data_IF_931509765621
#
_entry.id   IF_931509765621
#
_cell.length_a   1.000
_cell.length_b   1.000
_cell.length_c   1.000
_cell.angle_alpha   90.00
_cell.angle_beta   90.00
_cell.angle_gamma   90.00
#
_symmetry.space_group_name_H-M   'P 1'
#
loop_
_entity.id
_entity.type
_entity.pdbx_description
1 polymer ?
#
# COMPACT_ATOMS: atom_id res chain seq x y z
N UNK A 1 -7.96 15.03 -9.04
CA UNK A 1 -7.91 13.81 -9.31
C UNK A 1 -7.34 13.63 -10.29
N UNK A 2 -6.08 12.59 -10.19
CA UNK A 2 -5.23 12.38 -11.42
C UNK A 2 -5.70 10.94 -11.99
N UNK A 3 -5.68 10.52 -13.24
CA UNK A 3 -5.93 9.90 -14.43
C UNK A 3 -5.37 9.56 -15.83
N UNK A 4 -4.98 8.37 -16.03
CA UNK A 4 -4.13 7.90 -17.13
C UNK A 4 -4.84 8.48 -18.62
N UNK A 5 -4.22 8.48 -20.04
CA UNK A 5 -5.17 8.79 -20.66
C UNK A 5 -3.76 8.87 -22.41
N UNK A 6 -4.34 8.19 -23.66
CA UNK A 6 -3.75 8.68 -24.96
C UNK A 6 -3.56 10.02 -25.34
N UNK A 7 -1.87 10.07 -25.49
CA UNK A 7 -1.81 11.76 -26.03
C UNK A 7 -2.17 11.51 -27.62
N UNK A 8 -2.84 11.67 -28.21
CA UNK A 8 -3.44 11.77 -29.59
C UNK A 8 -1.68 11.56 -30.98
N UNK A 9 -1.03 13.10 -30.07
CA UNK A 9 -0.15 13.06 -30.91
C UNK A 9 1.34 12.22 -30.72
N UNK A 10 1.72 11.89 -29.49
CA UNK A 10 2.71 10.71 -29.50
C UNK A 10 2.40 9.48 -29.21
N UNK A 11 1.28 9.24 -28.69
CA UNK A 11 0.83 7.81 -28.58
C UNK A 11 1.18 7.20 -27.32
N UNK A 12 2.43 7.56 -26.20
CA UNK A 12 1.99 7.12 -25.09
C UNK A 12 0.71 7.69 -24.39
N UNK A 13 0.61 6.80 -22.87
CA UNK A 13 -0.14 7.35 -22.38
C UNK A 13 0.86 8.58 -21.12
N UNK A 14 -0.33 9.11 -20.90
CA UNK A 14 0.01 10.37 -20.26
C UNK A 14 -0.97 10.50 -18.98
N UNK A 15 -0.47 11.34 -18.31
CA UNK A 15 -1.01 11.59 -16.33
C UNK A 15 -1.56 13.29 -17.31
N UNK A 16 -2.96 12.55 -16.60
CA UNK A 16 -4.10 14.06 -16.37
C UNK A 16 -4.77 14.23 -15.39
N UNK A 17 -4.67 16.04 -14.98
CA UNK A 17 -4.94 16.17 -14.01
C UNK A 17 -6.17 16.78 -13.88
N UNK A 18 -7.22 16.49 -13.16
CA UNK A 18 -8.80 17.22 -12.99
C UNK A 18 -8.52 17.98 -12.15
N UNK A 19 -8.74 19.65 -12.02
CA UNK A 19 -8.69 20.09 -10.72
C UNK A 19 -10.46 20.82 -11.11
N UNK A 20 -10.87 20.77 -9.39
CA UNK A 20 -12.21 21.42 -9.31
C UNK A 20 -12.24 22.52 -10.39
N UNK A 21 -13.70 23.20 -11.13
CA UNK A 21 -13.98 24.02 -11.60
C UNK A 21 -13.47 23.88 -13.25
N UNK A 22 -12.21 22.68 -13.47
CA UNK A 22 -11.94 22.65 -15.04
C UNK A 22 -12.81 21.98 -16.02
N UNK A 23 -13.16 22.51 -17.27
CA UNK A 23 -13.82 21.69 -17.80
C UNK A 23 -13.23 20.71 -19.02
N UNK A 24 -11.99 20.91 -18.28
CA UNK A 24 -11.20 19.71 -19.12
C UNK A 24 -9.64 19.17 -18.75
N UNK A 25 -9.15 18.23 -18.61
CA UNK A 25 -7.61 17.70 -17.61
C UNK A 25 -6.39 18.50 -18.06
N UNK A 26 -5.85 18.80 -17.45
CA UNK A 26 -4.80 19.76 -18.01
C UNK A 26 -3.36 18.23 -17.99
N UNK A 27 -2.96 18.17 -18.74
CA UNK A 27 -2.05 16.79 -19.46
C UNK A 27 -0.63 17.15 -18.79
N UNK A 28 -0.41 16.78 -17.49
CA UNK A 28 0.57 16.52 -16.46
C UNK A 28 2.10 15.87 -17.51
N UNK A 29 2.11 15.38 -18.28
CA UNK A 29 3.29 14.55 -18.69
C UNK A 29 3.65 14.83 -20.55
N UNK A 30 2.65 15.59 -21.18
CA UNK A 30 2.80 15.85 -22.46
C UNK A 30 3.96 15.81 -23.25
N UNK A 31 5.33 16.17 -22.39
CA UNK A 31 6.91 16.29 -22.81
C UNK A 31 7.18 14.59 -22.25
N UNK A 32 6.83 13.94 -21.49
CA UNK A 32 7.68 12.40 -21.81
C UNK A 32 7.86 11.96 -23.02
N UNK A 33 8.32 11.20 -23.55
CA UNK A 33 8.50 10.49 -24.41
C UNK A 33 8.54 8.21 -23.74
N UNK A 34 7.72 8.44 -23.22
CA UNK A 34 7.37 7.02 -21.89
C UNK A 34 5.91 7.26 -22.01
N UNK A 35 5.32 5.85 -21.67
CA UNK A 35 3.80 5.89 -20.81
C UNK A 35 4.17 5.87 -19.35
N UNK A 36 3.18 6.90 -19.45
CA UNK A 36 3.27 7.34 -17.48
C UNK A 36 1.56 6.42 -17.29
N UNK A 37 1.98 6.04 -15.89
CA UNK A 37 0.48 4.72 -16.21
C UNK A 37 0.62 4.97 -14.31
N UNK A 38 -0.93 4.18 -13.92
CA UNK A 38 -1.47 3.96 -12.59
C UNK A 38 -0.55 5.38 -11.67
N UNK A 39 -1.22 6.54 -11.87
CA UNK A 39 -0.58 7.79 -11.30
C UNK A 39 -2.03 8.19 -9.97
N UNK A 40 -0.87 8.35 -8.82
CA UNK A 40 -1.44 8.34 -7.37
C UNK A 40 -1.24 10.13 -7.41
N UNK A 41 -2.02 10.88 -6.85
CA UNK A 41 -1.54 12.15 -6.01
C UNK A 41 -2.25 12.07 -5.03
N UNK A 42 -1.10 13.00 -3.81
CA UNK A 42 -1.64 13.43 -2.38
C UNK A 42 -2.47 14.94 -2.38
N UNK A 43 -2.75 14.81 -1.46
CA UNK A 43 -3.23 16.76 -0.73
C UNK A 43 -2.27 17.60 -0.72
N UNK A 44 -0.81 17.10 -0.75
CA UNK A 44 0.14 18.06 -1.15
C UNK A 44 0.53 18.18 -2.03
N UNK A 45 0.07 17.27 -3.24
CA UNK A 45 -0.03 18.03 -4.75
C UNK A 45 1.04 17.38 -5.37
N UNK A 46 2.13 16.42 -4.60
CA UNK A 46 2.58 15.10 -5.23
C UNK A 46 2.05 14.03 -6.08
N UNK A 47 2.87 13.77 -7.22
CA UNK A 47 2.35 12.86 -8.05
C UNK A 47 3.48 11.80 -7.95
N UNK A 48 2.91 10.57 -7.74
CA UNK A 48 3.85 9.23 -8.06
C UNK A 48 3.33 8.40 -9.23
N UNK A 49 3.64 8.07 -10.50
CA UNK A 49 3.42 7.41 -10.86
C UNK A 49 4.24 5.62 -11.63
N UNK A 50 3.65 4.84 -12.42
CA UNK A 50 4.87 3.95 -13.08
C UNK A 50 5.17 4.29 -14.36
N UNK A 51 6.37 4.65 -14.82
CA UNK A 51 6.91 4.71 -16.15
C UNK A 51 7.46 3.89 -16.88
N UNK A 52 6.98 3.59 -17.87
CA UNK A 52 7.51 2.60 -19.33
C UNK A 52 7.61 2.59 -20.62
N UNK A 53 8.49 2.63 -20.55
CA UNK A 53 9.46 2.40 -22.36
C UNK A 53 9.36 1.39 -22.41
N UNK A 54 9.40 0.78 -23.80
CA UNK A 54 9.54 -0.21 -24.62
C UNK A 54 10.88 -0.81 -25.07
N UNK A 55 11.83 0.30 -25.03
CA UNK A 55 13.15 0.18 -24.64
C UNK A 55 13.82 0.32 -23.09
N UNK A 56 13.07 0.30 -22.26
CA UNK A 56 13.58 0.50 -20.94
C UNK A 56 13.03 -0.02 -19.97
N UNK A 57 13.66 -0.31 -18.42
CA UNK A 57 12.66 -1.05 -17.62
C UNK A 57 11.83 -0.16 -16.96
N UNK A 58 10.40 -0.65 -16.47
CA UNK A 58 9.42 0.20 -15.78
C UNK A 58 10.43 0.79 -14.55
N UNK A 59 9.73 2.09 -14.17
CA UNK A 59 10.24 2.60 -13.45
C UNK A 59 9.08 3.66 -12.08
N UNK A 60 9.92 3.65 -11.14
CA UNK A 60 8.42 4.61 -10.44
C UNK A 60 8.96 6.06 -9.89
N UNK A 61 8.34 6.62 -10.51
CA UNK A 61 8.80 8.48 -10.66
C UNK A 61 7.64 9.04 -9.38
N UNK A 62 8.62 10.05 -8.91
CA UNK A 62 7.47 10.85 -8.06
C UNK A 62 7.89 12.44 -8.67
N UNK A 63 6.73 13.36 -8.88
CA UNK A 63 7.06 15.18 -8.60
C UNK A 63 5.95 15.34 -7.89
N UNK A 64 6.63 16.89 -7.92
CA UNK A 64 5.15 17.58 -7.73
C UNK A 64 4.06 18.11 -9.04
N UNK A 65 2.92 18.06 -8.80
CA UNK A 65 2.01 18.16 -10.17
C UNK A 65 2.54 19.47 -10.60
N UNK A 66 2.99 20.60 -10.24
CA UNK A 66 3.10 22.25 -10.59
C UNK A 66 4.66 22.17 -11.33
N UNK A 67 5.16 20.87 -11.48
CA UNK A 67 6.58 20.62 -11.56
C UNK A 67 7.41 19.37 -12.17
N UNK A 68 6.10 18.63 -12.88
CA UNK A 68 6.43 17.55 -13.17
C UNK A 68 7.95 16.89 -13.63
N UNK A 69 8.66 17.96 -14.55
CA UNK A 69 9.67 17.79 -15.29
C UNK A 69 10.91 17.69 -14.28
N UNK A 70 11.05 18.04 -13.31
CA UNK A 70 11.42 17.66 -11.94
C UNK A 70 11.58 16.45 -11.19
N UNK A 71 11.07 15.60 -12.05
CA UNK A 71 10.62 14.19 -10.98
C UNK A 71 11.68 13.04 -10.55
N UNK A 72 11.61 12.90 -9.40
CA UNK A 72 12.72 11.70 -9.06
C UNK A 72 12.13 10.35 -9.18
N UNK A 73 13.68 9.97 -10.23
CA UNK A 73 12.98 8.12 -9.70
C UNK A 73 13.97 7.54 -8.37
N UNK A 74 12.69 6.52 -7.97
CA UNK A 74 12.52 6.14 -6.72
C UNK A 74 13.39 4.68 -6.89
N UNK A 75 13.07 3.98 -8.30
CA UNK A 75 13.08 2.58 -8.01
C UNK A 75 14.65 2.78 -8.55
N UNK A 76 14.95 3.60 -9.60
CA UNK A 76 16.22 3.40 -9.96
C UNK A 76 17.21 2.30 -10.53
N UNK A 77 16.28 1.10 -11.39
CA UNK A 77 15.84 -0.16 -11.80
C UNK A 77 16.40 -0.32 -12.96
N UNK A 78 18.00 -0.50 -12.51
CA UNK A 78 19.05 -0.64 -13.37
C UNK A 78 19.08 -2.74 -14.35
N UNK A 79 18.37 -3.26 -13.66
CA UNK A 79 18.76 -4.81 -13.42
C UNK A 79 17.44 -5.33 -14.66
N UNK A 80 16.35 -5.04 -15.10
CA UNK A 80 14.80 -5.62 -15.68
C UNK A 80 13.92 -5.94 -14.96
N UNK A 81 13.73 -5.54 -13.80
CA UNK A 81 12.75 -6.02 -12.78
C UNK A 81 11.67 -5.23 -13.43
N UNK A 82 10.77 -5.68 -12.82
CA UNK A 82 9.12 -4.63 -12.98
C UNK A 82 8.61 -4.08 -12.02
N UNK A 83 8.46 -2.73 -11.93
CA UNK A 83 7.75 -1.97 -10.83
C UNK A 83 6.31 -1.33 -11.42
N UNK A 84 5.15 -1.18 -10.32
CA UNK A 84 4.64 -1.62 -10.94
C UNK A 84 3.19 -0.68 -9.74
N UNK A 85 1.79 -0.30 -10.01
CA UNK A 85 1.06 -0.01 -9.32
C UNK A 85 0.90 0.85 -7.94
N UNK A 86 1.82 2.20 -8.05
CA UNK A 86 2.47 2.46 -6.55
C UNK A 86 1.07 2.98 -6.37
N UNK A 87 1.36 3.41 -4.77
CA UNK A 87 0.09 4.45 -4.12
C UNK A 87 1.19 5.09 -3.05
N UNK A 88 0.76 6.11 -2.75
CA UNK A 88 1.27 7.22 -1.93
C UNK A 88 -0.19 8.09 -1.09
N UNK A 89 1.13 8.46 0.25
CA UNK A 89 0.03 9.01 1.39
C UNK A 89 0.42 10.81 1.33
N UNK A 90 -0.16 11.14 2.22
CA UNK A 90 0.21 12.81 2.37
C UNK A 90 1.35 12.93 3.33
N UNK A 91 2.07 11.67 3.70
CA UNK A 91 3.56 12.27 4.31
C UNK A 91 4.78 11.97 3.24
N UNK A 92 4.10 11.54 2.04
CA UNK A 92 5.09 11.95 0.80
C UNK A 92 5.58 10.13 0.88
N UNK A 93 5.03 9.22 1.77
CA UNK A 93 5.55 8.09 1.49
C UNK A 93 4.91 7.40 0.23
N UNK A 94 5.39 6.53 -0.34
CA UNK A 94 5.77 5.38 -1.68
C UNK A 94 5.79 4.12 -1.00
N UNK A 95 4.76 3.68 -1.98
CA UNK A 95 4.57 2.03 -2.37
C UNK A 95 4.55 1.07 -3.41
N UNK A 96 4.84 0.34 -3.57
CA UNK A 96 4.65 0.07 -5.07
C UNK A 96 4.92 -1.82 -4.53
N UNK A 97 4.45 -2.69 -6.21
CA UNK A 97 5.00 -3.84 -6.36
C UNK A 97 5.88 -4.11 -7.09
N UNK A 98 7.19 -4.46 -6.76
CA UNK A 98 8.08 -5.06 -7.61
C UNK A 98 8.56 -6.58 -7.66
N UNK A 99 8.74 -6.84 -9.08
CA UNK A 99 8.74 -7.87 -9.57
C UNK A 99 10.24 -8.50 -9.99
N UNK A 100 10.76 -8.88 -8.70
CA UNK A 100 12.69 -9.50 -9.11
C UNK A 100 12.84 -10.65 -9.86
N UNK A 101 12.38 -10.48 -10.87
CA UNK A 101 12.38 -12.06 -12.15
C UNK A 101 12.02 -13.43 -11.41
N UNK A 102 11.41 -13.29 -9.98
CA UNK A 102 10.91 -14.33 -9.63
C UNK A 102 9.38 -14.31 -8.86
N UNK A 103 9.05 -12.96 -8.01
CA UNK A 103 8.11 -13.13 -7.43
C UNK A 103 7.74 -12.01 -7.48
N UNK A 104 6.15 -11.56 -6.75
CA UNK A 104 6.12 -10.35 -6.57
C UNK A 104 6.27 -9.59 -5.49
N UNK A 105 6.74 -8.78 -4.85
CA UNK A 105 7.26 -8.13 -3.59
C UNK A 105 6.63 -6.97 -3.90
N UNK A 106 6.29 -6.42 -2.27
CA UNK A 106 6.10 -5.19 -1.80
C UNK A 106 7.09 -3.98 -1.23
N UNK A 107 7.78 -2.82 -1.68
CA UNK A 107 9.05 -2.16 -1.45
C UNK A 107 7.97 -0.95 -1.11
N UNK A 108 8.76 -0.06 -0.28
CA UNK A 108 8.50 1.12 0.22
C UNK A 108 9.10 2.06 0.41
N UNK A 109 9.40 3.45 -0.10
CA UNK A 109 9.83 4.80 0.24
C UNK A 109 9.67 5.43 1.20
N UNK A 110 10.67 6.62 1.78
CA UNK A 110 10.70 7.38 2.29
C UNK A 110 12.05 8.43 1.99
N UNK A 111 11.40 9.76 2.65
CA UNK A 111 12.52 10.63 2.33
C UNK A 111 13.41 10.18 3.63
N UNK A 112 13.01 9.95 4.82
CA UNK A 112 13.64 8.88 6.02
C UNK A 112 14.39 8.21 5.81
N UNK A 113 14.11 7.18 4.95
CA UNK A 113 14.83 5.75 4.85
C UNK A 113 15.09 5.48 3.65
N UNK A 114 14.97 5.99 2.35
CA UNK A 114 15.26 5.36 1.09
C UNK A 114 14.07 4.51 0.87
N UNK A 115 14.06 3.30 -0.10
CA UNK A 115 13.72 2.32 -0.54
C UNK A 115 14.06 1.37 0.58
N UNK A 116 12.99 0.43 0.58
CA UNK A 116 13.31 -0.56 2.25
C UNK A 116 12.33 -1.52 1.52
N UNK A 117 12.23 -3.00 1.72
CA UNK A 117 11.79 -4.24 1.37
C UNK A 117 10.62 -4.23 2.08
N UNK A 118 9.39 -4.48 1.77
CA UNK A 118 8.36 -4.46 3.16
C UNK A 118 7.93 -6.30 3.13
N UNK A 119 8.58 -6.71 1.49
CA UNK A 119 7.92 -8.46 1.80
C UNK A 119 9.39 -9.21 0.92
N UNK A 120 9.72 -9.88 1.12
CA UNK A 120 11.14 -11.36 0.29
C UNK A 120 11.07 -12.23 -0.14
N UNK A 121 9.89 -12.34 -0.81
CA UNK A 121 8.99 -13.57 -1.18
C UNK A 121 9.86 -14.55 -1.96
N UNK A 122 9.73 -15.96 -1.28
CA UNK A 122 10.07 -16.79 -2.48
C UNK A 122 9.30 -17.88 -2.83
N UNK A 123 10.04 -18.88 -3.87
CA UNK A 123 9.38 -20.11 -4.14
C UNK A 123 7.71 -19.25 -5.10
N UNK A 124 7.04 -20.02 -4.51
CA UNK A 124 5.28 -19.98 -4.68
C UNK A 124 5.02 -18.32 -4.09
N UNK A 125 5.26 -18.05 -3.30
CA UNK A 125 4.97 -16.46 -2.79
C UNK A 125 4.69 -15.29 -3.71
N UNK A 126 3.50 -14.24 -3.74
CA UNK A 126 3.63 -13.20 -4.39
C UNK A 126 2.81 -12.15 -3.59
N UNK A 127 3.43 -11.15 -3.13
CA UNK A 127 2.90 -9.89 -2.27
C UNK A 127 2.07 -8.79 -3.81
N UNK A 128 1.31 -8.18 -3.24
CA UNK A 128 0.44 -7.67 -4.16
C UNK A 128 -0.36 -6.64 -4.24
N UNK A 129 -0.75 -5.50 -4.98
CA UNK A 129 -1.91 -4.72 -5.03
C UNK A 129 -1.74 -4.13 -3.33
N UNK A 130 -0.35 -3.18 -3.04
CA UNK A 130 -0.18 -2.48 -1.93
C UNK A 130 -1.38 -1.41 -1.77
N UNK A 131 -1.83 -1.04 -0.36
CA UNK A 131 -2.19 0.22 -0.22
C UNK A 131 -1.39 0.83 1.03
N UNK A 132 -1.26 2.69 1.17
CA UNK A 132 -0.78 3.01 2.04
C UNK A 132 -1.96 4.36 2.44
N UNK A 133 -1.99 4.55 3.89
CA UNK A 133 -2.68 5.15 4.56
C UNK A 133 -1.59 6.68 5.15
N UNK A 134 -2.00 7.47 5.36
CA UNK A 134 -1.87 8.92 6.35
C UNK A 134 -1.00 8.44 8.19
N UNK A 135 -0.86 7.08 8.47
CA UNK A 135 -0.82 6.58 9.81
C UNK A 135 0.68 5.85 9.01
N UNK A 136 1.23 6.45 7.91
CA UNK A 136 2.49 4.58 7.31
C UNK A 136 2.22 3.31 7.36
N UNK A 137 0.42 3.04 7.48
CA UNK A 137 0.23 1.81 7.68
C UNK A 137 -0.19 1.33 6.03
N UNK A 138 0.76 0.01 5.60
CA UNK A 138 0.45 -0.41 4.26
C UNK A 138 0.23 -1.98 3.96
N UNK A 139 -1.11 -1.72 3.59
CA UNK A 139 -1.59 -3.00 3.22
C UNK A 139 -1.92 -4.01 1.81
N UNK A 140 -1.61 -5.52 2.12
CA UNK A 140 -1.47 -5.54 0.83
C UNK A 140 -1.45 -7.38 0.80
N UNK A 141 -2.14 -7.62 -0.61
CA UNK A 141 -2.63 -9.14 -0.73
C UNK A 141 -1.01 -10.11 -0.79
N UNK A 142 -1.36 -11.32 -0.28
CA UNK A 142 -0.51 -12.24 -0.30
C UNK A 142 -0.91 -13.12 -1.21
N UNK A 143 -0.69 -14.22 -2.15
CA UNK A 143 -0.97 -15.05 -2.56
C UNK A 143 0.39 -15.96 -2.28
N UNK A 144 -0.14 -17.38 -2.32
CA UNK A 144 0.53 -18.51 -1.89
C UNK A 144 0.08 -20.17 -2.63
N UNK A 145 1.19 -20.27 -3.98
CA UNK A 145 0.45 -21.30 -5.10
C UNK A 145 -0.31 -20.63 -5.96
N UNK A 146 -0.39 -19.47 -6.29
CA UNK A 146 -0.91 -19.31 -6.91
C UNK A 146 -2.75 -18.50 -6.44
N UNK A 147 -2.95 -19.10 -5.64
CA UNK A 147 -4.41 -19.21 -5.48
C UNK A 147 -5.22 -18.78 -4.21
N UNK A 148 -4.55 -18.94 -3.05
CA UNK A 148 -4.65 -18.71 -1.64
C UNK A 148 -4.57 -17.24 -1.36
N UNK A 149 -5.25 -16.09 -1.55
CA UNK A 149 -4.73 -14.58 -1.16
C UNK A 149 -5.17 -14.32 0.16
N UNK A 150 -4.50 -14.21 0.81
CA UNK A 150 -4.34 -13.91 2.27
C UNK A 150 -3.85 -12.08 2.34
N UNK A 151 -4.82 -11.63 3.47
CA UNK A 151 -4.39 -10.02 3.53
C UNK A 151 -3.95 -9.65 4.87
N UNK A 152 -2.81 -8.79 4.74
CA UNK A 152 -1.37 -8.24 5.80
C UNK A 152 -1.96 -6.43 5.83
N UNK A 153 -1.10 -6.72 6.82
CA UNK A 153 -0.81 -5.00 7.08
C UNK A 153 0.62 -4.96 7.78
N UNK A 154 1.59 -4.25 7.33
CA UNK A 154 2.43 -3.54 7.60
C UNK A 154 2.36 -2.46 8.40
N UNK A 155 2.60 -2.51 9.60
CA UNK A 155 2.18 -1.14 11.18
C UNK A 155 2.73 -1.26 11.72
N UNK A 156 3.49 -0.20 12.01
CA UNK A 156 4.20 -0.13 13.10
C UNK A 156 5.98 -0.70 13.28
N UNK A 157 5.69 -0.79 12.62
CA UNK A 157 7.37 -1.50 12.04
C UNK A 157 7.10 -3.11 11.82
N UNK A 158 5.91 -3.80 11.94
CA UNK A 158 5.71 -5.04 11.75
C UNK A 158 4.68 -5.37 10.69
N UNK A 159 5.08 -6.64 10.41
CA UNK A 159 3.77 -7.59 9.54
C UNK A 159 2.47 -8.03 10.30
N UNK A 160 1.81 -7.70 10.23
CA UNK A 160 0.57 -8.27 10.89
C UNK A 160 -0.15 -9.54 9.88
N UNK A 161 -0.55 -10.89 9.50
CA UNK A 161 -1.80 -11.34 8.98
C UNK A 161 -2.83 -10.75 9.76
N UNK A 162 -3.83 -10.44 8.50
CA UNK A 162 -5.21 -10.48 9.19
C UNK A 162 -5.74 -11.82 8.76
N UNK A 163 -5.56 -12.22 7.67
CA UNK A 163 -5.82 -13.98 7.43
C UNK A 163 -5.07 -14.71 7.28
N UNK A 164 -5.56 -15.96 7.47
CA UNK A 164 -4.97 -17.14 7.44
C UNK A 164 -6.12 -18.06 6.54
N UNK A 165 -6.02 -17.94 4.85
CA UNK A 165 -7.11 -18.58 4.62
C UNK A 165 -6.32 -20.06 3.82
N UNK A 166 -7.54 -21.02 3.64
CA UNK A 166 -7.01 -22.24 3.27
C UNK A 166 -7.76 -22.54 2.40
N UNK A 167 -7.60 -23.45 0.93
CA UNK A 167 -8.96 -23.49 0.22
C UNK A 167 -9.82 -24.29 0.69
N UNK A 168 -11.29 -23.82 0.54
CA UNK A 168 -11.37 -22.62 -0.75
C UNK A 168 -11.55 -20.90 -0.60
N UNK A 169 -11.38 -21.01 0.23
CA UNK A 169 -11.06 -19.54 1.18
C UNK A 169 -10.00 -18.41 0.29
N UNK A 170 -10.53 -17.14 -0.15
CA UNK A 170 -9.51 -16.19 -0.40
C UNK A 170 -10.02 -14.66 0.03
N UNK A 171 -8.62 -14.12 0.44
CA UNK A 171 -8.90 -12.43 0.80
C UNK A 171 -8.25 -11.28 -0.48
N UNK A 172 -8.95 -10.78 -0.89
CA UNK A 172 -8.79 -10.18 -1.69
C UNK A 172 -9.28 -8.59 -1.89
N UNK A 173 -8.92 -7.47 -2.51
CA UNK A 173 -9.61 -6.46 -3.23
C UNK A 173 -9.53 -5.16 -1.60
N UNK A 174 -7.85 -5.22 -1.31
CA UNK A 174 -8.17 -4.58 0.25
C UNK A 174 -8.53 -3.12 -0.50
N UNK A 175 -8.92 -1.98 0.82
CA UNK A 175 -9.15 -1.02 0.82
C UNK A 175 -8.83 -0.01 2.18
N UNK A 176 -8.06 0.82 2.57
CA UNK A 176 -7.37 1.43 3.75
C UNK A 176 -8.02 2.69 3.63
N UNK A 177 -8.27 3.34 4.89
CA UNK A 177 -7.97 4.24 4.86
C UNK A 177 -7.06 5.45 5.57
N UNK A 178 -6.98 6.59 6.12
CA UNK A 178 -6.65 7.41 6.97
C UNK A 178 -6.48 7.01 8.64
N UNK A 179 -7.95 6.48 8.69
CA UNK A 179 -8.30 5.93 10.10
C UNK A 179 -7.38 4.76 10.61
N UNK A 180 -6.98 3.67 9.93
CA UNK A 180 -6.09 2.61 9.85
C UNK A 180 -7.75 1.53 9.98
N UNK A 181 -8.78 2.16 9.15
CA UNK A 181 -9.85 1.17 8.52
C UNK A 181 -9.45 0.57 7.83
N UNK A 182 -9.67 -1.31 7.33
CA UNK A 182 -9.58 -1.81 6.40
C UNK A 182 -10.29 -2.63 6.09
N UNK A 183 -11.23 -2.70 4.50
CA UNK A 183 -12.01 -3.66 3.85
C UNK A 183 -11.26 -4.21 3.27
N UNK A 184 -11.65 -5.90 3.14
CA UNK A 184 -11.62 -6.75 1.96
C UNK A 184 -12.88 -7.51 1.74
N UNK A 185 -12.97 -8.48 0.44
CA UNK A 185 -13.26 -8.74 -0.01
C UNK A 185 -12.96 -10.50 0.55
N UNK A 186 -13.45 -11.32 1.32
CA UNK A 186 -13.60 -12.83 0.85
C UNK A 186 -14.41 -13.18 0.46
N UNK A 187 -13.90 -14.43 -0.52
CA UNK A 187 -14.51 -15.71 -1.34
C UNK A 187 -14.73 -16.98 -0.28
N UNK A 188 -15.38 -17.56 -0.60
CA UNK A 188 -15.29 -19.03 -0.32
C UNK A 188 -15.90 -19.61 -1.31
N UNK A 189 -15.16 -21.14 -1.86
CA UNK A 189 -16.08 -21.72 -3.09
C UNK A 189 -16.64 -23.02 -2.05
N UNK A 190 -18.24 -23.25 -1.32
CA UNK A 190 -18.75 -24.28 -1.09
C UNK A 190 -19.38 -25.10 -1.90
N UNK A 191 -19.18 -26.40 -2.33
CA UNK A 191 -19.94 -27.27 -2.63
C UNK A 191 -20.00 -26.70 -4.40
N UNK A 192 -19.02 -25.75 -4.58
CA UNK A 192 -19.28 -25.48 -6.09
C UNK A 192 -20.18 -24.05 -6.22
N UNK A 193 -20.27 -23.56 -5.30
CA UNK A 193 -20.75 -22.53 -4.88
C UNK A 193 -19.79 -21.60 -4.41
N UNK A 194 -20.10 -20.16 -5.12
CA UNK A 194 -19.32 -18.96 -4.62
C UNK A 194 -20.00 -18.01 -3.50
N UNK A 195 -19.85 -17.91 -2.30
CA UNK A 195 -20.03 -17.17 -1.40
C UNK A 195 -19.31 -15.97 -1.27
N UNK A 196 -19.87 -14.28 -1.10
CA UNK A 196 -18.93 -13.48 -1.28
C UNK A 196 -19.34 -12.57 0.08
N UNK A 197 -18.09 -11.95 0.98
CA UNK A 197 -18.39 -11.36 2.13
C UNK A 197 -17.72 -10.22 2.21
N UNK A 198 -18.01 -9.02 2.31
CA UNK A 198 -16.93 -7.96 2.96
C UNK A 198 -16.89 -7.67 4.32
N UNK A 199 -15.87 -7.86 4.75
CA UNK A 199 -14.88 -7.41 6.43
C UNK A 199 -14.53 -6.39 6.11
N UNK A 200 -14.71 -5.95 7.21
CA UNK A 200 -14.09 -4.49 7.88
C UNK A 200 -13.74 -4.87 8.77
N UNK A 201 -12.21 -4.28 8.89
CA UNK A 201 -10.98 -4.66 10.09
C UNK A 201 -11.32 -3.33 10.87
N UNK A 202 -11.06 -2.65 11.79
CA UNK A 202 -10.69 -1.69 12.57
C UNK A 202 -9.97 -1.84 13.51
N UNK A 203 -9.02 -0.68 13.92
CA UNK A 203 -8.37 -0.83 14.63
C UNK A 203 -8.86 -1.04 16.58
N UNK A 204 -8.58 -1.42 17.00
CA UNK A 204 -8.90 -1.66 18.47
C UNK A 204 -8.18 -0.15 18.83
N UNK A 205 -8.69 0.81 19.24
CA UNK A 205 -7.96 1.68 20.15
C UNK A 205 -7.22 0.50 21.55
N UNK A 206 -6.29 0.21 21.86
CA UNK A 206 -6.02 0.13 23.21
C UNK A 206 -6.68 -0.01 23.97
N UNK A 207 -7.64 -1.17 25.04
CA UNK A 207 -8.15 -0.40 26.59
C UNK A 207 -6.84 0.07 27.05
N UNK A 208 -6.85 0.99 27.82
CA UNK A 208 -5.95 1.46 28.68
C UNK A 208 -5.69 0.56 29.85
N UNK A 209 -4.98 -0.57 29.46
CA UNK A 209 -4.32 -1.73 29.73
C UNK A 209 -3.20 -1.59 30.92
N UNK A 210 -2.35 -0.52 29.94
CA UNK A 210 -1.48 0.16 30.95
C UNK A 210 -1.91 0.84 32.06
N UNK A 211 -2.79 1.17 32.51
CA UNK A 211 -3.54 2.00 33.47
C UNK A 211 -4.38 1.13 34.06
N UNK A 212 -4.46 0.20 34.08
CA UNK A 212 -5.55 -1.35 34.77
C UNK A 212 -4.59 -2.22 35.33
N UNK A 213 -3.95 -2.02 34.66
CA UNK A 213 -2.40 -3.18 35.22
C UNK A 213 -1.51 -2.41 35.98
N UNK A 214 -1.29 -1.16 36.20
CA UNK A 214 -0.81 -0.69 36.68
C UNK A 214 -1.65 -0.50 38.20
N UNK A 215 -2.72 0.19 38.37
CA UNK A 215 -4.52 -0.26 39.09
C UNK A 215 -4.18 -1.24 39.84
N UNK A 216 -4.00 -2.47 39.50
CA UNK A 216 -4.15 -3.89 40.07
C UNK A 216 -2.90 -4.21 40.87
N UNK A 217 -2.21 -3.73 39.95
CA UNK A 217 -0.60 -3.96 41.12
C UNK A 217 -0.26 -3.09 42.79
N UNK A 218 -1.00 -1.85 42.14
CA UNK A 218 -1.00 -1.10 43.25
C UNK A 218 -1.57 -1.22 44.26
N UNK A 219 -3.08 -1.53 43.74
CA UNK A 219 -3.97 -2.51 45.02
C UNK A 219 -3.52 -3.41 45.54
N UNK A 220 -3.34 -4.35 45.21
CA UNK A 220 -2.32 -5.86 45.58
C UNK A 220 -1.65 -5.17 46.62
N UNK A 221 -0.32 -4.52 46.40
CA UNK A 221 0.40 -3.63 47.40
C UNK A 221 -0.02 -3.09 48.62
N UNK A 222 -0.58 -2.24 48.16
CA UNK A 222 -1.44 -1.55 49.75
C UNK A 222 -2.40 -2.41 50.59
N UNK A 223 -2.88 -3.71 49.78
CA UNK A 223 -3.68 -5.10 50.70
C UNK A 223 -2.56 -5.90 51.52
N UNK A 224 -1.39 -5.99 50.92
CA UNK A 224 -0.66 -6.65 51.41
C UNK A 224 0.20 -6.31 52.32
N UNK A 225 0.63 -4.48 52.47
CA UNK A 225 1.34 -3.92 53.79
C UNK A 225 0.26 -3.43 54.77
N UNK A 226 -1.46 -3.84 54.62
CA UNK A 226 -1.98 -3.91 55.87
C UNK A 226 -2.11 -4.82 56.74
N UNK A 227 -2.02 -6.12 56.08
CA UNK A 227 -2.03 -7.75 56.97
C UNK A 227 -0.79 -7.79 57.54
N UNK A 228 0.51 -6.95 57.83
CA UNK A 228 1.93 -7.12 58.24
C UNK A 228 2.40 -5.91 59.43
N UNK A 229 0.96 -5.46 59.97
CA UNK A 229 1.05 -4.72 60.89
C UNK A 229 -0.22 -5.13 61.91
N UNK A 230 0.04 -6.23 62.06
CA UNK A 230 -0.94 -7.03 63.49
C UNK A 230 -0.26 -7.73 64.27
#
# INVERSE_FOLDING_TARGET
MVTTGTNATARYQDIYLWKPGYTAPENLTHWADFDSQNPRINNLGEVVWNAVDVNANPQIYLAHADDMRNYRDLSQNTVGDDYSSPDLNDNGQVVWMHHNGSNWNIEMWSQSTGVVALTDNTGNAASTFPAINNLGWVAYEQSILFRKYDVHLFANGQVIPLTDNTDPTRSFRIALNDRGELVWVTREDIGGVRYWSVILAQPVPEPATGAVLLGGLGLLMLLKRKRSEM
#
